data_IF_374818493225
#
_entry.id   IF_374818493225
#
_cell.length_a   1.000
_cell.length_b   1.000
_cell.length_c   1.000
_cell.angle_alpha   90.00
_cell.angle_beta   90.00
_cell.angle_gamma   90.00
#
_symmetry.space_group_name_H-M   'P 1'
#
loop_
_entity.id
_entity.type
_entity.pdbx_description
1 polymer ?
#
# COMPACT_ATOMS: atom_id res chain seq x y z
N UNK A 1 17.88 63.98 22.24
CA UNK A 1 17.96 64.99 20.79
C UNK A 1 17.79 62.91 19.96
N UNK A 2 16.55 63.49 18.92
CA UNK A 2 16.53 62.30 18.78
C UNK A 2 17.23 62.50 16.92
N UNK A 3 17.97 61.23 16.99
CA UNK A 3 18.51 60.88 15.45
C UNK A 3 17.61 60.86 13.85
N UNK A 4 17.95 61.30 12.66
CA UNK A 4 17.24 61.30 11.63
C UNK A 4 17.24 59.57 10.92
N UNK A 5 16.62 59.25 10.51
CA UNK A 5 16.78 58.05 9.91
C UNK A 5 16.71 58.16 8.74
N UNK A 6 17.68 57.15 7.90
CA UNK A 6 18.41 57.14 7.08
C UNK A 6 17.17 56.16 6.22
N UNK A 7 16.85 56.85 4.74
CA UNK A 7 16.22 55.93 3.54
C UNK A 7 17.12 55.47 3.07
N UNK A 8 16.75 54.06 2.80
CA UNK A 8 17.27 53.14 1.90
C UNK A 8 16.36 53.36 0.58
N UNK A 9 17.53 53.36 -0.79
CA UNK A 9 17.28 53.51 -2.52
C UNK A 9 15.97 52.38 -2.69
N UNK A 10 15.38 52.65 -3.39
CA UNK A 10 14.81 52.08 -4.45
C UNK A 10 15.66 50.98 -5.39
N UNK A 11 15.04 49.93 -6.26
CA UNK A 11 15.70 48.96 -6.80
C UNK A 11 14.77 49.65 -7.71
N UNK A 12 15.89 49.73 -9.46
CA UNK A 12 15.52 49.58 -10.53
C UNK A 12 14.69 48.59 -11.30
N UNK A 13 13.64 48.42 -12.10
CA UNK A 13 12.63 48.05 -12.94
C UNK A 13 14.16 47.45 -14.22
N UNK A 14 14.08 46.73 -14.71
CA UNK A 14 14.73 46.67 -16.13
C UNK A 14 13.89 46.56 -16.84
N UNK A 15 13.74 47.49 -18.39
CA UNK A 15 12.82 47.65 -19.15
C UNK A 15 13.09 46.35 -20.79
N UNK A 16 11.68 46.25 -20.85
CA UNK A 16 11.30 45.12 -22.00
C UNK A 16 12.13 45.81 -23.51
N UNK A 17 12.78 44.58 -24.63
CA UNK A 17 12.68 45.06 -25.82
C UNK A 17 12.57 43.50 -26.27
N UNK A 18 11.25 43.10 -26.79
CA UNK A 18 10.74 43.39 -28.06
C UNK A 18 12.50 42.78 -29.09
N UNK A 19 12.09 41.76 -30.21
CA UNK A 19 10.92 41.63 -30.99
C UNK A 19 11.14 40.22 -31.70
N UNK A 20 9.88 39.43 -32.18
CA UNK A 20 9.27 38.97 -32.86
C UNK A 20 10.16 37.69 -33.96
N UNK A 21 9.84 36.68 -33.97
CA UNK A 21 10.18 35.60 -35.15
C UNK A 21 11.14 34.88 -35.90
N UNK A 22 10.91 33.60 -35.14
CA UNK A 22 10.90 32.64 -36.28
C UNK A 22 9.71 31.64 -36.14
N UNK A 23 8.95 31.12 -37.28
CA UNK A 23 8.19 30.00 -37.37
C UNK A 23 8.96 28.58 -37.59
N UNK A 24 8.62 27.68 -37.26
CA UNK A 24 8.47 26.21 -37.52
C UNK A 24 9.72 25.58 -36.70
N UNK A 25 9.73 24.58 -35.86
CA UNK A 25 9.09 23.30 -36.09
C UNK A 25 7.98 22.07 -34.95
N UNK A 26 6.98 22.07 -35.52
CA UNK A 26 5.86 21.69 -34.25
C UNK A 26 5.55 20.03 -35.17
N UNK A 27 7.12 19.14 -34.88
CA UNK A 27 7.23 18.07 -35.30
C UNK A 27 8.40 17.26 -34.71
N UNK A 28 8.52 16.64 -33.58
CA UNK A 28 8.64 15.77 -32.46
C UNK A 28 8.85 16.06 -31.33
N UNK A 29 7.26 15.68 -30.73
CA UNK A 29 6.72 15.21 -29.42
C UNK A 29 5.97 14.35 -29.67
N UNK A 30 5.17 13.65 -30.27
CA UNK A 30 4.48 12.05 -30.54
C UNK A 30 5.23 11.12 -30.75
N UNK A 31 6.34 10.54 -30.68
CA UNK A 31 7.46 9.22 -30.68
C UNK A 31 8.28 8.79 -29.75
N UNK A 32 7.19 8.62 -28.21
CA UNK A 32 7.94 8.46 -26.72
C UNK A 32 6.99 7.76 -26.24
N UNK A 33 5.29 7.69 -26.48
CA UNK A 33 4.73 6.50 -26.13
C UNK A 33 4.18 5.02 -26.69
N UNK A 34 5.75 4.73 -27.17
CA UNK A 34 5.81 3.65 -27.44
C UNK A 34 5.71 2.34 -26.32
N UNK A 35 5.22 1.83 -25.46
CA UNK A 35 5.42 1.25 -24.81
C UNK A 35 4.41 0.47 -23.52
N UNK A 36 4.10 1.20 -23.04
CA UNK A 36 2.32 1.40 -22.21
C UNK A 36 1.70 0.04 -23.02
N UNK A 37 2.33 -0.81 -22.83
CA UNK A 37 1.32 -2.50 -23.14
C UNK A 37 0.58 -1.73 -22.65
N UNK A 38 -1.22 -2.13 -23.67
CA UNK A 38 -2.31 -1.80 -23.03
C UNK A 38 -2.41 -3.43 -22.41
N UNK A 39 -2.54 -3.26 -21.08
CA UNK A 39 -3.00 -4.34 -20.05
C UNK A 39 -4.11 -4.77 -20.92
N UNK A 40 -4.64 -5.53 -21.41
CA UNK A 40 -6.09 -6.10 -21.83
C UNK A 40 -6.27 -7.19 -20.92
N UNK A 41 -6.56 -7.05 -19.93
CA UNK A 41 -7.09 -8.43 -19.08
C UNK A 41 -7.51 -7.25 -17.63
N UNK A 42 -8.69 -6.85 -17.07
CA UNK A 42 -9.75 -7.19 -16.92
C UNK A 42 -9.49 -8.70 -15.94
N UNK A 43 -9.25 -7.62 -14.41
CA UNK A 43 -9.44 -8.41 -13.18
C UNK A 43 -9.10 -6.79 -11.97
N UNK A 44 -9.31 -7.68 -11.05
CA UNK A 44 -10.23 -7.34 -9.05
C UNK A 44 -9.53 -6.08 -8.40
N UNK A 45 -8.87 -5.25 -9.17
CA UNK A 45 -9.13 -3.80 -8.00
C UNK A 45 -8.90 -2.75 -8.74
N UNK A 46 -8.48 -2.84 -10.32
CA UNK A 46 -7.90 -2.18 -10.83
C UNK A 46 -7.90 -0.30 -11.49
N UNK A 47 -9.27 0.08 -10.76
CA UNK A 47 -9.51 1.26 -10.68
C UNK A 47 -9.32 1.99 -9.70
N UNK A 48 -8.69 1.48 -8.39
CA UNK A 48 -7.30 2.21 -7.45
C UNK A 48 -6.33 1.98 -7.94
N UNK A 49 -5.73 0.79 -8.19
CA UNK A 49 -4.29 1.05 -9.28
C UNK A 49 -4.12 2.34 -10.07
N UNK A 50 -4.51 2.43 -11.05
CA UNK A 50 -4.58 3.57 -12.09
C UNK A 50 -4.46 4.81 -11.23
N UNK A 51 -4.91 5.00 -10.31
CA UNK A 51 -5.38 6.27 -9.13
C UNK A 51 -3.84 6.59 -8.82
N UNK A 52 -3.09 5.90 -8.81
CA UNK A 52 -1.75 6.25 -8.28
C UNK A 52 -0.63 6.00 -9.37
N UNK A 53 -0.87 5.57 -10.51
CA UNK A 53 0.04 5.49 -11.80
C UNK A 53 0.87 6.80 -12.24
N UNK A 54 -0.42 8.13 -12.00
CA UNK A 54 0.63 9.53 -12.42
C UNK A 54 1.19 10.03 -10.92
N UNK A 55 1.00 9.45 -9.85
CA UNK A 55 1.17 9.95 -8.33
C UNK A 55 2.80 10.10 -8.64
N UNK A 56 3.66 10.45 -7.51
CA UNK A 56 5.01 10.19 -7.11
C UNK A 56 5.33 9.19 -6.89
N UNK A 57 6.82 8.51 -6.90
CA UNK A 57 7.32 7.43 -6.40
C UNK A 57 7.44 7.55 -5.22
N UNK A 58 7.22 7.01 -3.65
CA UNK A 58 7.12 7.43 -2.57
C UNK A 58 8.32 6.39 -1.92
N UNK A 59 8.90 5.35 -2.62
CA UNK A 59 10.20 4.35 -2.34
C UNK A 59 10.75 5.29 -1.70
N UNK A 60 11.77 5.95 -2.34
CA UNK A 60 13.10 6.87 -1.36
C UNK A 60 12.58 7.51 -0.52
N UNK A 61 11.42 7.97 -0.19
CA UNK A 61 10.50 8.41 1.25
C UNK A 61 10.89 7.68 2.45
N UNK A 62 10.08 6.33 1.76
CA UNK A 62 10.63 5.37 3.06
C UNK A 62 11.83 4.86 3.09
N UNK A 63 12.68 4.87 2.29
CA UNK A 63 14.22 4.46 2.23
C UNK A 63 14.81 5.26 3.50
N UNK A 64 14.50 6.71 3.44
CA UNK A 64 14.79 7.32 4.02
C UNK A 64 14.35 7.54 5.42
N UNK A 65 12.84 7.15 5.77
CA UNK A 65 12.52 7.10 7.11
C UNK A 65 13.14 5.71 7.99
N UNK A 66 13.09 4.69 6.62
CA UNK A 66 14.11 3.24 7.67
C UNK A 66 15.50 4.04 7.69
N UNK A 67 16.30 4.17 7.59
CA UNK A 67 17.74 4.70 7.58
C UNK A 67 17.45 5.74 8.28
N UNK A 68 16.89 6.22 9.07
CA UNK A 68 16.79 7.51 10.03
C UNK A 68 17.23 6.39 11.09
N UNK A 69 16.01 5.70 11.51
CA UNK A 69 16.12 4.71 12.44
C UNK A 69 17.43 3.84 12.20
N UNK A 70 18.35 3.62 11.66
CA UNK A 70 19.46 2.57 11.62
C UNK A 70 20.71 3.58 11.87
N UNK A 71 20.43 4.72 11.21
CA UNK A 71 21.63 5.87 11.85
C UNK A 71 21.38 6.26 13.35
N UNK A 72 20.34 6.04 13.71
CA UNK A 72 20.35 6.74 15.42
C UNK A 72 21.07 5.06 15.95
N UNK A 73 21.07 4.14 15.34
CA UNK A 73 21.64 2.66 16.33
C UNK A 73 20.21 2.08 16.36
N UNK A 74 18.96 2.19 15.85
CA UNK A 74 18.12 1.59 16.16
C UNK A 74 18.34 0.13 15.50
N UNK A 75 17.43 -0.60 16.69
CA UNK A 75 17.21 -2.34 16.62
C UNK A 75 16.30 -2.54 15.75
N UNK A 76 16.08 -3.85 14.86
CA UNK A 76 15.11 -4.13 14.10
C UNK A 76 13.43 -4.16 14.59
N UNK A 77 13.88 -4.49 16.38
CA UNK A 77 12.62 -4.15 17.21
C UNK A 77 12.21 -3.16 16.87
N UNK A 78 13.31 -2.25 17.74
CA UNK A 78 12.55 -0.96 17.87
C UNK A 78 11.99 -0.23 16.50
N UNK A 79 12.50 -0.33 15.33
CA UNK A 79 11.91 -0.25 14.07
C UNK A 79 10.66 -0.45 13.72
N UNK A 80 10.73 -1.93 14.22
CA UNK A 80 9.37 -2.20 13.91
C UNK A 80 8.39 -1.51 14.40
N UNK A 81 8.65 -1.58 16.16
CA UNK A 81 7.34 -0.58 17.04
C UNK A 81 7.13 1.06 16.50
N UNK A 82 8.53 1.26 15.87
CA UNK A 82 8.30 3.15 15.66
C UNK A 82 7.27 2.49 14.13
N UNK A 83 7.12 1.80 13.02
CA UNK A 83 6.52 1.48 11.76
C UNK A 83 5.10 0.94 12.19
N UNK A 84 4.91 -0.08 13.23
CA UNK A 84 4.04 -0.64 12.98
C UNK A 84 3.78 -1.99 13.49
N UNK A 85 4.71 -2.68 14.54
CA UNK A 85 4.88 -4.06 14.69
C UNK A 85 3.72 -4.89 15.60
N UNK A 86 3.62 -3.35 16.17
CA UNK A 86 2.29 -3.43 17.74
C UNK A 86 1.09 -3.12 17.24
N UNK A 87 0.74 -2.35 16.25
CA UNK A 87 -0.36 -1.52 16.01
C UNK A 87 -1.19 -3.08 15.78
N UNK A 88 -2.37 -2.11 16.05
CA UNK A 88 -3.71 -3.67 15.67
C UNK A 88 -4.93 -2.73 14.71
N UNK A 89 -5.00 -1.30 14.38
CA UNK A 89 -6.19 -1.04 13.53
C UNK A 89 -4.97 -0.46 12.67
N UNK A 90 -4.34 0.96 12.68
CA UNK A 90 -3.71 1.84 11.73
C UNK A 90 -1.94 1.58 12.25
N UNK A 91 -1.31 1.24 11.35
CA UNK A 91 0.17 1.74 11.83
C UNK A 91 0.69 2.83 11.35
N UNK A 92 1.53 3.32 11.91
CA UNK A 92 2.72 4.39 12.08
C UNK A 92 2.61 4.83 10.30
N UNK A 93 3.65 3.75 9.84
CA UNK A 93 3.74 3.78 8.09
C UNK A 93 2.55 4.09 7.53
N UNK A 94 1.39 3.35 7.54
CA UNK A 94 -0.18 3.35 6.95
C UNK A 94 -0.57 5.02 7.23
N UNK A 95 -0.69 5.78 8.24
CA UNK A 95 -0.63 6.68 8.36
C UNK A 95 -0.07 7.87 8.20
N UNK A 96 1.00 7.64 8.37
CA UNK A 96 2.40 8.74 7.28
C UNK A 96 1.69 8.36 5.78
N UNK A 97 1.95 7.28 5.62
CA UNK A 97 1.62 7.13 3.79
C UNK A 97 0.37 8.11 3.04
N UNK A 98 -0.75 7.91 3.96
CA UNK A 98 -1.84 8.09 3.63
C UNK A 98 -1.78 9.59 3.75
N UNK A 99 -1.29 10.47 4.27
CA UNK A 99 -1.03 11.81 4.49
C UNK A 99 0.28 12.64 3.06
N UNK A 100 0.61 11.84 2.64
CA UNK A 100 1.83 11.96 1.93
C UNK A 100 0.62 12.42 0.47
N UNK A 101 0.84 13.88 -0.05
CA UNK A 101 0.36 14.31 -1.57
C UNK A 101 0.43 13.29 -2.72
N UNK A 102 0.92 12.30 -2.48
CA UNK A 102 1.38 11.08 -3.65
C UNK A 102 0.23 10.36 -3.39
N UNK A 103 -0.48 9.96 -1.98
CA UNK A 103 -1.35 9.20 -1.37
C UNK A 103 -3.05 9.61 -2.46
N UNK A 104 -3.33 9.01 -3.27
CA UNK A 104 -4.46 8.76 -4.12
C UNK A 104 -5.86 8.09 -3.50
N UNK A 105 -6.85 8.56 -3.08
CA UNK A 105 -8.07 8.13 -2.95
C UNK A 105 -8.55 7.24 -3.67
N UNK A 106 -9.24 6.20 -3.45
CA UNK A 106 -10.12 5.79 -5.12
C UNK A 106 -11.41 6.20 -4.85
N UNK A 107 -11.77 6.53 -6.50
CA UNK A 107 -13.24 6.70 -6.53
C UNK A 107 -13.94 5.42 -5.77
N UNK A 108 -14.64 5.83 -5.13
CA UNK A 108 -15.71 4.71 -4.16
C UNK A 108 -16.57 4.15 -5.09
N UNK A 109 -16.81 4.86 -6.00
CA UNK A 109 -18.43 4.57 -7.14
C UNK A 109 -17.77 3.98 -8.24
N UNK A 110 -16.62 3.25 -8.07
CA UNK A 110 -15.57 2.63 -9.45
C UNK A 110 -14.69 1.38 -8.38
N UNK A 111 -15.47 1.26 -7.10
CA UNK A 111 -14.80 0.06 -6.31
C UNK A 111 -15.15 -1.32 -6.86
N UNK A 112 -15.27 -2.44 -6.39
CA UNK A 112 -15.11 -3.80 -6.88
C UNK A 112 -16.28 -4.36 -6.17
N UNK A 113 -16.31 -4.12 -4.74
CA UNK A 113 -17.25 -4.34 -3.69
C UNK A 113 -17.82 -3.37 -3.36
N UNK A 114 -18.55 -2.34 -4.22
CA UNK A 114 -19.07 -1.18 -3.61
C UNK A 114 -20.90 -1.98 -3.61
N UNK A 115 -21.29 -1.17 -2.65
CA UNK A 115 -22.58 -1.29 -1.97
C UNK A 115 -22.45 -3.13 -0.77
N UNK A 116 -21.46 -3.51 -0.81
CA UNK A 116 -21.37 -4.51 0.17
C UNK A 116 -21.37 -3.92 1.46
N UNK A 117 -21.47 -3.03 1.68
CA UNK A 117 -21.58 -2.72 3.23
C UNK A 117 -20.98 -2.53 4.26
N UNK A 118 -19.38 -2.56 3.53
CA UNK A 118 -18.22 -2.67 4.46
C UNK A 118 -18.38 -0.89 5.39
N UNK A 119 -17.51 -1.21 6.61
CA UNK A 119 -17.85 0.24 6.94
C UNK A 119 -16.73 1.45 6.22
N UNK A 120 -17.64 2.56 6.09
CA UNK A 120 -16.92 3.71 5.54
C UNK A 120 -16.93 4.90 6.31
N UNK A 121 -16.40 4.75 7.06
CA UNK A 121 -16.63 6.06 8.13
C UNK A 121 -14.84 6.70 8.56
N UNK A 122 -14.97 8.15 8.42
CA UNK A 122 -13.42 8.53 8.49
C UNK A 122 -12.78 7.88 9.56
N UNK A 123 -13.40 7.15 10.78
CA UNK A 123 -12.71 6.55 11.69
C UNK A 123 -12.14 4.54 11.53
N UNK A 124 -13.04 4.37 10.70
CA UNK A 124 -13.26 2.61 10.06
C UNK A 124 -13.86 2.92 8.81
N UNK A 125 -12.43 3.08 7.76
CA UNK A 125 -13.02 2.73 6.38
C UNK A 125 -11.85 1.92 5.63
N UNK A 126 -12.80 0.91 4.96
CA UNK A 126 -12.36 -0.68 4.33
C UNK A 126 -11.36 0.04 3.13
N UNK A 127 -11.40 1.39 3.09
CA UNK A 127 -11.06 1.69 1.55
C UNK A 127 -9.71 2.45 2.00
N UNK A 128 -8.47 1.89 1.72
CA UNK A 128 -6.88 2.88 2.07
C UNK A 128 -6.42 3.54 0.83
N UNK A 129 -6.16 4.58 1.08
CA UNK A 129 -5.33 5.39 -0.40
C UNK A 129 -4.65 4.26 -0.92
N UNK A 130 -4.30 4.55 -2.02
CA UNK A 130 -2.93 4.31 -2.77
C UNK A 130 -1.82 4.95 -2.93
N UNK A 131 -0.87 4.67 -2.80
CA UNK A 131 0.63 4.70 -3.44
C UNK A 131 1.39 3.94 -4.15
N UNK A 132 2.08 5.03 -4.69
CA UNK A 132 2.88 4.22 -5.91
C UNK A 132 4.43 4.27 -5.33
N UNK A 133 5.15 3.04 -5.14
CA UNK A 133 6.38 1.92 -4.62
C UNK A 133 6.86 1.51 -5.20
N UNK A 134 8.28 1.69 -6.00
CA UNK A 134 8.81 1.28 -7.40
C UNK A 134 8.23 0.81 -8.19
N UNK A 135 7.56 1.93 -8.90
CA UNK A 135 6.83 1.77 -9.71
C UNK A 135 5.19 1.26 -9.37
N UNK A 136 5.30 -0.19 -8.31
CA UNK A 136 3.90 -0.51 -8.29
C UNK A 136 3.02 0.24 -7.27
N UNK A 137 1.39 0.24 -8.15
CA UNK A 137 0.44 0.36 -7.31
C UNK A 137 0.23 -0.30 -6.18
N UNK A 138 -0.26 0.27 -4.71
CA UNK A 138 -0.81 -0.46 -3.42
C UNK A 138 -0.96 0.24 -3.07
N UNK A 139 -2.04 -0.56 -2.30
CA UNK A 139 -3.09 0.25 -1.24
C UNK A 139 -1.98 0.84 0.42
N UNK A 140 -2.52 1.64 0.95
CA UNK A 140 -1.34 1.86 2.18
C UNK A 140 -1.75 0.96 3.43
N UNK A 141 -2.99 0.23 3.76
CA UNK A 141 -2.39 -1.03 4.31
C UNK A 141 -2.07 -2.20 3.65
N UNK A 142 -1.27 -2.07 2.31
CA UNK A 142 -0.64 -3.32 2.09
C UNK A 142 0.98 -2.72 2.98
N UNK A 143 0.98 -1.51 2.90
CA UNK A 143 2.14 -1.15 3.58
C UNK A 143 2.48 -1.24 5.16
N UNK A 144 1.09 -1.36 5.73
CA UNK A 144 0.91 -1.51 7.13
C UNK A 144 1.01 -3.47 7.22
N UNK A 145 0.72 -4.12 6.15
CA UNK A 145 0.07 -5.62 6.63
C UNK A 145 2.51 -5.57 6.46
N UNK A 146 2.62 -5.13 5.33
CA UNK A 146 4.50 -5.10 5.46
C UNK A 146 5.18 -5.06 6.84
N UNK A 147 4.64 -3.89 7.57
CA UNK A 147 5.56 -3.45 8.75
C UNK A 147 4.99 -4.13 9.88
N UNK A 148 3.38 -4.62 9.99
CA UNK A 148 2.70 -4.56 11.29
C UNK A 148 2.70 -6.14 11.02
N UNK A 149 1.87 -7.20 10.28
CA UNK A 149 2.11 -8.39 10.25
C UNK A 149 3.75 -9.00 9.80
N UNK A 150 3.89 -8.13 8.76
CA UNK A 150 5.39 -9.03 8.69
C UNK A 150 6.49 -8.93 9.32
N UNK A 151 6.52 -8.06 11.04
CA UNK A 151 7.09 -8.19 12.16
C UNK A 151 6.70 -9.28 13.10
N UNK A 152 4.88 -9.56 13.13
CA UNK A 152 4.63 -10.98 13.54
C UNK A 152 5.48 -12.22 12.76
N UNK A 153 5.32 -11.94 11.34
CA UNK A 153 5.88 -12.88 10.65
C UNK A 153 7.83 -13.61 11.37
N UNK A 154 8.13 -12.20 10.73
CA UNK A 154 9.54 -12.57 11.41
C UNK A 154 10.01 -13.26 13.05
N UNK A 155 8.61 -12.22 13.75
CA UNK A 155 8.59 -12.64 15.05
C UNK A 155 8.48 -14.50 15.51
N UNK A 156 7.56 -14.63 14.64
CA UNK A 156 7.02 -16.35 14.64
C UNK A 156 8.40 -17.16 13.68
N UNK A 157 8.78 -16.57 12.69
CA UNK A 157 9.60 -17.23 12.12
C UNK A 157 10.71 -17.78 12.34
N UNK A 158 11.42 -16.20 13.09
CA UNK A 158 12.93 -16.48 13.68
C UNK A 158 13.15 -16.22 15.01
N UNK A 159 12.40 -15.07 15.42
CA UNK A 159 12.06 -14.95 17.09
C UNK A 159 11.88 -16.19 18.06
N UNK A 160 11.24 -17.09 18.02
CA UNK A 160 9.91 -17.70 18.36
C UNK A 160 10.99 -19.42 17.91
N UNK A 161 11.24 -19.14 16.89
CA UNK A 161 12.36 -20.49 15.99
C UNK A 161 10.92 -21.71 15.23
N UNK A 162 9.63 -21.01 15.08
CA UNK A 162 8.56 -21.93 14.58
C UNK A 162 8.77 -22.34 12.99
N UNK A 163 9.82 -21.49 12.22
CA UNK A 163 9.63 -21.05 10.82
C UNK A 163 8.49 -20.49 10.35
N UNK A 164 9.07 -20.52 9.24
CA UNK A 164 8.16 -19.53 7.96
C UNK A 164 6.69 -20.18 7.27
N UNK A 165 6.85 -21.23 7.20
CA UNK A 165 5.85 -22.24 7.29
C UNK A 165 4.66 -21.66 8.27
N UNK A 166 4.75 -21.95 8.87
CA UNK A 166 4.24 -21.62 10.72
C UNK A 166 3.56 -19.89 10.73
N UNK A 167 4.51 -19.08 10.31
CA UNK A 167 4.22 -17.52 10.31
C UNK A 167 3.14 -17.46 9.56
N UNK A 168 3.72 -18.50 8.16
CA UNK A 168 2.40 -18.23 6.38
C UNK A 168 0.69 -18.70 7.00
N UNK A 169 1.07 -19.68 7.94
CA UNK A 169 -0.18 -20.36 8.40
C UNK A 169 -0.98 -19.00 9.43
N UNK A 170 -0.52 -18.81 9.95
CA UNK A 170 -0.86 -17.62 10.59
C UNK A 170 -1.63 -16.38 10.34
N UNK A 171 -0.87 -15.56 8.76
CA UNK A 171 -1.63 -15.03 7.93
C UNK A 171 -2.77 -15.44 7.51
N UNK A 172 -2.71 -16.41 7.34
CA UNK A 172 -3.82 -17.04 6.34
C UNK A 172 -5.17 -17.40 7.23
N UNK A 173 -4.79 -17.99 8.50
CA UNK A 173 -5.26 -17.77 9.45
C UNK A 173 -6.36 -16.35 10.23
N UNK A 174 -5.47 -15.60 10.06
CA UNK A 174 -5.74 -14.10 10.44
C UNK A 174 -6.70 -13.47 9.12
N UNK A 175 -6.74 -14.09 7.54
CA UNK A 175 -7.25 -13.50 6.32
C UNK A 175 -8.90 -14.67 6.18
N UNK A 176 -8.70 -15.94 7.34
CA UNK A 176 -9.41 -16.68 7.10
C UNK A 176 -9.74 -17.74 5.55
N UNK A 177 -8.05 -17.89 5.08
CA UNK A 177 -8.69 -18.57 3.75
C UNK A 177 -8.98 -19.82 3.65
N UNK A 178 -8.91 -20.35 4.99
CA UNK A 178 -9.23 -21.86 5.28
C UNK A 178 -10.33 -22.02 5.87
N UNK A 179 -11.18 -22.67 5.80
CA UNK A 179 -12.00 -23.31 7.25
C UNK A 179 -11.51 -23.28 8.67
N UNK A 180 -12.09 -22.54 9.69
CA UNK A 180 -11.07 -22.15 11.22
C UNK A 180 -10.54 -23.40 11.59
N UNK A 181 -11.40 -24.75 11.43
CA UNK A 181 -10.74 -25.93 11.49
C UNK A 181 -9.51 -26.36 10.86
N UNK A 182 -9.32 -26.07 9.98
CA UNK A 182 -8.01 -26.51 9.14
C UNK A 182 -6.66 -26.06 10.40
N UNK A 183 -7.18 -25.02 11.11
CA UNK A 183 -6.19 -24.66 11.73
C UNK A 183 -6.19 -24.97 13.35
N UNK A 184 -7.02 -26.04 13.58
CA UNK A 184 -7.07 -26.12 15.09
C UNK A 184 -5.89 -26.49 16.04
N UNK A 185 -4.89 -27.22 15.09
CA UNK A 185 -3.86 -27.69 15.53
C UNK A 185 -2.75 -26.19 16.06
N UNK A 186 -2.78 -25.34 15.19
CA UNK A 186 -2.07 -23.91 15.05
C UNK A 186 -2.61 -22.99 16.01
N UNK A 187 -3.75 -22.83 16.14
CA UNK A 187 -4.19 -21.62 16.19
C UNK A 187 -4.38 -21.07 18.11
N UNK A 188 -4.15 -22.55 19.25
CA UNK A 188 -3.59 -21.90 20.29
C UNK A 188 -2.31 -20.77 20.38
N UNK A 189 -1.61 -21.40 19.34
CA UNK A 189 -0.35 -20.79 19.15
C UNK A 189 -0.65 -19.30 18.55
N UNK A 190 -1.15 -19.11 17.35
CA UNK A 190 -1.94 -17.95 16.79
C UNK A 190 -2.42 -16.98 17.83
N UNK A 191 -3.20 -17.47 19.03
CA UNK A 191 -3.42 -16.60 19.94
C UNK A 191 -2.85 -15.84 20.85
N UNK A 192 -1.30 -16.21 20.92
CA UNK A 192 -0.51 -15.41 21.86
C UNK A 192 0.01 -14.71 20.58
N UNK A 193 -0.39 -14.25 19.68
CA UNK A 193 0.49 -13.22 18.48
C UNK A 193 -1.00 -12.13 18.77
N UNK A 194 -0.35 -10.86 18.87
CA UNK A 194 -0.61 -9.72 19.20
C UNK A 194 -2.06 -9.37 18.26
N UNK A 195 -1.95 -9.60 17.16
CA UNK A 195 -2.98 -9.89 16.15
C UNK A 195 -4.16 -10.44 15.98
N UNK A 196 -3.36 -11.90 16.46
CA UNK A 196 -4.38 -12.76 16.63
C UNK A 196 -4.72 -13.10 17.97
N UNK A 197 -4.51 -12.85 19.28
CA UNK A 197 -5.02 -12.43 20.39
C UNK A 197 -5.98 -11.52 20.22
N UNK A 198 -6.27 -10.18 20.00
CA UNK A 198 -7.11 -9.02 19.65
C UNK A 198 -8.19 -9.36 18.41
N UNK A 199 -7.96 -9.54 17.42
CA UNK A 199 -8.67 -9.63 16.32
C UNK A 199 -9.19 -11.41 16.18
N UNK A 200 -8.08 -12.06 16.18
CA UNK A 200 -8.71 -13.47 15.97
C UNK A 200 -8.73 -13.83 14.28
N UNK A 201 -9.28 -14.98 14.20
CA UNK A 201 -9.46 -15.65 13.06
C UNK A 201 -10.41 -15.14 11.78
N UNK A 202 -9.78 -14.89 10.66
CA UNK A 202 -10.06 -14.11 9.70
C UNK A 202 -10.91 -12.39 9.98
N UNK A 203 -10.64 -11.96 10.69
CA UNK A 203 -10.40 -10.71 11.10
C UNK A 203 -9.91 -9.39 9.99
N UNK A 204 -9.10 -10.06 9.81
CA UNK A 204 -8.14 -8.91 8.42
C UNK A 204 -8.90 -9.27 7.08
N UNK A 205 -9.82 -10.47 6.86
CA UNK A 205 -10.38 -11.08 5.73
C UNK A 205 -11.68 -11.15 6.16
N UNK A 206 -11.70 -12.89 5.60
CA UNK A 206 -13.34 -13.46 5.22
C UNK A 206 -14.19 -13.24 6.39
N UNK A 207 -14.28 -13.14 7.57
CA UNK A 207 -15.22 -12.78 9.15
C UNK A 207 -15.62 -11.40 8.61
N UNK A 208 -14.80 -10.19 8.27
CA UNK A 208 -14.88 -8.73 8.45
C UNK A 208 -15.58 -8.44 7.20
N UNK A 209 -14.78 -8.63 5.74
CA UNK A 209 -15.16 -8.20 4.67
C UNK A 209 -15.29 -8.89 3.50
N UNK A 210 -15.24 -10.09 3.96
CA UNK A 210 -15.63 -11.27 3.19
C UNK A 210 -14.44 -11.37 1.22
N UNK A 211 -13.32 -10.74 1.97
CA UNK A 211 -12.88 -10.61 1.07
C UNK A 211 -11.34 -11.02 1.66
N UNK A 212 -10.31 -12.29 0.80
CA UNK A 212 -9.40 -13.02 1.39
C UNK A 212 -8.18 -12.28 0.50
N UNK A 213 -7.46 -11.40 0.67
CA UNK A 213 -6.17 -10.72 0.45
C UNK A 213 -4.85 -11.26 -0.06
N UNK A 214 -5.23 -11.54 -0.84
CA UNK A 214 -3.59 -12.20 -1.38
C UNK A 214 -2.22 -11.39 -1.69
N UNK A 215 -2.66 -10.18 -1.73
CA UNK A 215 -1.45 -9.13 -1.55
C UNK A 215 -1.76 -8.31 -0.19
N UNK A 216 -2.17 -8.81 0.91
CA UNK A 216 -2.18 -8.82 2.34
C UNK A 216 -0.74 -9.96 2.73
N UNK A 217 -1.40 -11.01 2.02
CA UNK A 217 -0.01 -12.10 2.65
C UNK A 217 0.91 -12.14 2.33
N UNK A 218 1.01 -11.19 0.77
CA UNK A 218 2.38 -11.06 -0.18
C UNK A 218 2.97 -9.83 1.01
N UNK A 219 2.37 -8.76 1.33
CA UNK A 219 3.16 -7.91 1.84
C UNK A 219 3.67 -8.59 3.31
N UNK A 220 2.70 -8.98 4.13
CA UNK A 220 3.09 -9.83 5.10
C UNK A 220 4.86 -10.96 5.03
N UNK A 221 4.82 -11.35 4.00
CA UNK A 221 5.86 -12.33 3.13
C UNK A 221 7.03 -11.39 3.11
N UNK A 222 6.89 -10.24 2.96
CA UNK A 222 7.56 -9.25 2.06
C UNK A 222 8.24 -8.48 3.79
N UNK A 223 7.68 -8.71 4.43
CA UNK A 223 7.71 -7.79 5.88
C UNK A 223 8.81 -9.09 6.20
N UNK A 224 8.48 -10.17 6.06
CA UNK A 224 9.36 -11.03 6.86
C UNK A 224 10.67 -10.75 6.24
N UNK A 225 10.59 -11.40 4.99
CA UNK A 225 12.03 -10.74 4.34
C UNK A 225 12.70 -9.73 4.92
N UNK A 226 12.38 -8.56 4.64
CA UNK A 226 12.57 -7.25 5.18
C UNK A 226 13.07 -7.29 6.45
N UNK A 227 12.40 -7.60 7.50
CA UNK A 227 13.07 -7.94 9.02
C UNK A 227 14.10 -8.91 8.84
N UNK A 228 14.64 -9.70 8.51
CA UNK A 228 15.40 -10.65 8.30
C UNK A 228 16.68 -9.95 7.58
N UNK A 229 16.23 -9.06 6.81
CA UNK A 229 17.53 -8.01 6.48
C UNK A 229 17.95 -7.21 6.95
N UNK A 230 17.30 -6.48 7.89
CA UNK A 230 17.31 -5.51 8.69
C UNK A 230 18.14 -6.02 9.89
N UNK A 231 17.86 -7.23 10.39
CA UNK A 231 18.86 -8.02 11.12
C UNK A 231 20.24 -8.07 11.24
N UNK A 232 19.91 -8.61 9.76
CA UNK A 232 21.49 -8.93 9.00
C UNK A 232 22.89 -7.82 8.72
N UNK A 233 21.92 -6.51 8.81
CA UNK A 233 22.54 -5.49 8.19
C UNK A 233 22.84 -5.09 6.42
N UNK A 234 21.35 -6.34 5.72
CA UNK A 234 21.70 -6.36 4.28
C UNK A 234 20.62 -5.37 3.97
N UNK A 235 19.70 -4.64 4.67
CA UNK A 235 18.71 -3.72 3.78
C UNK A 235 19.19 -2.52 3.20
N UNK A 236 18.91 -2.38 2.10
CA UNK A 236 19.32 -1.59 0.37
C UNK A 236 18.49 -0.45 0.61
N UNK A 237 16.82 -1.21 -0.03
CA UNK A 237 15.73 -0.63 -0.12
C UNK A 237 14.71 -1.06 -0.11
N UNK A 238 13.65 -0.42 0.07
CA UNK A 238 12.34 -1.05 0.27
C UNK A 238 11.70 -1.63 -1.02
N UNK A 239 12.39 -0.99 -2.26
CA UNK A 239 12.29 -1.61 -3.60
C UNK A 239 12.61 -3.50 -3.31
N UNK A 240 13.17 -3.80 -2.95
CA UNK A 240 13.89 -5.05 -2.76
C UNK A 240 12.32 -5.98 -2.49
N UNK A 241 11.41 -5.34 -1.42
CA UNK A 241 10.88 -6.25 -0.83
C UNK A 241 9.01 -5.88 -1.64
N UNK A 242 9.31 -5.28 -2.31
CA UNK A 242 8.08 -4.69 -3.09
C UNK A 242 7.92 -4.96 -4.33
N UNK A 243 7.17 -5.99 -5.03
CA UNK A 243 6.89 -6.55 -6.34
C UNK A 243 5.28 -6.57 -6.62
N UNK A 244 4.98 -6.74 -7.72
CA UNK A 244 3.71 -6.76 -8.37
C UNK A 244 2.68 -7.84 -7.64
N UNK A 245 3.08 -9.01 -6.64
CA UNK A 245 1.86 -9.36 -6.26
C UNK A 245 1.81 -8.54 -4.68
N UNK A 246 2.02 -7.03 -4.25
CA UNK A 246 1.38 -6.61 -3.70
C UNK A 246 0.29 -5.30 -4.21
N UNK A 247 0.04 -5.97 -5.59
CA UNK A 247 -0.94 -5.11 -6.25
C UNK A 247 -1.90 -5.75 -6.22
N UNK A 248 -3.32 -5.35 -6.18
CA UNK A 248 -4.38 -6.27 -5.92
C UNK A 248 -4.74 -6.40 -7.49
N UNK A 249 -4.49 -6.03 -8.22
CA UNK A 249 -4.83 -6.08 -9.84
C UNK A 249 -3.86 -7.26 -9.91
N UNK A 250 -2.70 -7.49 -9.90
CA UNK A 250 -2.13 -8.63 -10.66
C UNK A 250 -2.20 -9.62 -9.58
N UNK A 251 -2.72 -9.10 -8.03
CA UNK A 251 -2.85 -10.62 -7.47
C UNK A 251 -4.53 -10.63 -6.42
N UNK A 252 -4.93 -10.95 -7.37
CA UNK A 252 -6.19 -10.74 -7.11
C UNK A 252 -6.81 -11.75 -5.83
N UNK A 253 -7.57 -11.18 -4.96
CA UNK A 253 -8.29 -11.48 -4.17
C UNK A 253 -9.44 -12.54 -3.99
N UNK A 254 -9.73 -13.30 -2.86
CA UNK A 254 -11.00 -14.85 -3.38
C UNK A 254 -11.71 -14.04 -2.14
N UNK A 255 -12.95 -14.35 -2.43
CA UNK A 255 -14.17 -13.61 -1.82
C UNK A 255 -15.05 -14.83 -1.32
N UNK A 256 -15.54 -14.45 -0.25
CA UNK A 256 -16.87 -15.09 0.34
C UNK A 256 -17.74 -15.17 -0.66
N UNK A 257 -19.27 -16.39 -0.64
CA UNK A 257 -19.94 -16.31 -1.82
C UNK A 257 -20.95 -15.03 -2.06
N UNK A 258 -20.78 -14.45 -0.93
CA UNK A 258 -22.24 -13.47 -0.67
C UNK A 258 -20.91 -12.30 -1.43
N UNK A 259 -19.76 -12.15 -1.03
CA UNK A 259 -18.96 -10.70 -1.78
C UNK A 259 -18.60 -10.90 -3.26
N UNK A 260 -18.67 -12.42 -3.16
CA UNK A 260 -18.29 -12.66 -5.10
C UNK A 260 -19.59 -12.26 -5.99
N UNK A 261 -20.99 -12.89 -4.98
CA UNK A 261 -21.85 -11.78 -5.97
C UNK A 261 -22.09 -10.33 -6.57
N UNK A 262 -21.77 -9.65 -4.95
CA UNK A 262 -21.52 -8.45 -5.33
C UNK A 262 -20.92 -8.34 -6.34
N UNK A 263 -19.56 -8.42 -6.26
CA UNK A 263 -18.32 -8.26 -7.17
C UNK A 263 -18.56 -8.24 -8.44
N UNK A 264 -19.66 -10.11 -8.74
CA UNK A 264 -19.67 -10.23 -10.35
C UNK A 264 -21.16 -9.30 -10.79
N UNK A 265 -22.10 -8.95 -10.19
CA UNK A 265 -23.09 -7.91 -10.42
C UNK A 265 -22.32 -6.48 -10.43
N UNK A 266 -21.35 -6.44 -10.00
CA UNK A 266 -20.41 -4.66 -10.17
C UNK A 266 -19.91 -4.50 -11.71
N UNK A 267 -19.32 -5.40 -11.37
CA UNK A 267 -18.51 -6.36 -13.19
C UNK A 267 -19.09 -5.74 -13.98
N UNK A 268 -20.68 -6.76 -14.22
CA UNK A 268 -21.50 -6.99 -15.33
C UNK A 268 -21.93 -5.26 -15.51
N UNK A 269 -22.44 -4.66 -14.61
CA UNK A 269 -23.08 -3.10 -14.97
C UNK A 269 -21.89 -2.83 -15.25
N UNK A 270 -20.17 -2.56 -14.84
CA UNK A 270 -19.34 -1.54 -15.35
C UNK A 270 -19.59 -2.37 -16.91
N UNK A 271 -18.98 -3.42 -17.71
CA UNK A 271 -19.01 -4.07 -18.45
C UNK A 271 -19.90 -3.29 -19.96
N UNK A 272 -21.09 -3.14 -19.42
CA UNK A 272 -22.25 -2.96 -20.00
C UNK A 272 -22.24 -1.12 -20.52
N UNK A 273 -21.57 -0.35 -18.99
CA UNK A 273 -21.27 1.16 -19.30
C UNK A 273 -20.32 1.41 -20.38
N UNK A 274 -18.65 0.43 -20.14
CA UNK A 274 -17.75 0.86 -20.63
C UNK A 274 -17.42 0.03 -22.19
N UNK A 275 -18.15 -0.91 -22.70
CA UNK A 275 -17.54 -1.94 -23.63
C UNK A 275 -18.47 -1.44 -24.76
N UNK A 276 -18.15 -0.94 -25.70
CA UNK A 276 -18.60 -0.34 -27.11
C UNK A 276 -19.59 -1.60 -27.43
N UNK A 277 -20.71 -1.78 -27.73
CA UNK A 277 -21.53 -2.67 -28.24
C UNK A 277 -21.08 -3.23 -29.53
N UNK A 278 -21.18 -4.33 -30.14
CA UNK A 278 -20.52 -4.52 -31.26
C UNK A 278 -21.50 -4.23 -32.60
#
# INVERSE_FOLDING_TARGET
>A
MRQPRRHAPKPSRPRAAGTLWFAASLWLALAQWGGAGRCGAWEADCRACDYCRASGDIAAKIDARIRRHLATGGSVREIALAEGGTSLLRSPIETWAKSLPEAVRPNRALLRYRGSGLPDSPLLSAYSPSVKVKGVCIGTDKLAHLFQQGWEYYSIAVLDGKGEALAERYGEWLEGKEPRASYSRDEPYFLTQPSGRVLGYGSFGRTTSGVISHADLAANRSGLRMYGDLARGSFTSISNYVSSALCEEVNPNTYTPEMQRIVDHNEREWQRAHVPKP
#
